data_IF_066939428554
#
_entry.id   IF_066939428554
#
_cell.length_a   1.000
_cell.length_b   1.000
_cell.length_c   1.000
_cell.angle_alpha   90.00
_cell.angle_beta   90.00
_cell.angle_gamma   90.00
#
_symmetry.space_group_name_H-M   'P 1'
#
loop_
_entity.id
_entity.type
_entity.pdbx_description
1 polymer ?
#
# COMPACT_ATOMS: atom_id res chain seq x y z
N UNK A 1 -3.71 -21.87 15.37
CA UNK A 1 -2.99 -21.00 14.05
C UNK A 1 -2.36 -21.92 13.53
N UNK A 2 -2.99 -22.36 11.82
CA UNK A 2 -1.86 -23.15 10.97
C UNK A 2 -0.57 -22.35 10.45
N UNK A 3 0.41 -23.61 9.89
CA UNK A 3 1.21 -22.90 9.02
C UNK A 3 0.99 -21.42 8.26
N UNK A 4 -0.30 -22.07 7.42
CA UNK A 4 -0.57 -21.79 5.96
C UNK A 4 -1.16 -20.34 6.60
N UNK A 5 -1.95 -19.59 8.07
CA UNK A 5 -2.80 -18.44 7.97
C UNK A 5 -1.01 -18.04 8.59
N UNK A 6 -0.13 -18.37 9.47
CA UNK A 6 1.05 -17.78 9.56
C UNK A 6 2.31 -17.00 8.54
N UNK A 7 2.11 -17.78 7.55
CA UNK A 7 2.70 -17.30 5.74
C UNK A 7 1.84 -16.25 5.88
N UNK A 8 0.37 -16.77 5.42
CA UNK A 8 0.02 -15.78 4.93
C UNK A 8 -0.33 -14.36 5.71
N UNK A 9 -0.16 -14.16 6.71
CA UNK A 9 -0.12 -13.04 7.56
C UNK A 9 1.67 -12.45 7.39
N UNK A 10 2.57 -13.46 7.26
CA UNK A 10 3.79 -12.53 7.02
C UNK A 10 3.69 -11.98 5.76
N UNK A 11 3.37 -12.86 4.46
CA UNK A 11 3.13 -11.97 3.16
C UNK A 11 2.27 -11.12 3.11
N UNK A 12 1.24 -10.61 3.64
CA UNK A 12 0.39 -9.85 3.77
C UNK A 12 0.79 -8.48 4.60
N UNK A 13 1.54 -8.62 5.53
CA UNK A 13 2.82 -7.76 6.60
C UNK A 13 3.65 -7.26 5.68
N UNK A 14 4.29 -7.88 5.08
CA UNK A 14 5.46 -7.47 4.50
C UNK A 14 4.95 -6.51 3.29
N UNK A 15 4.45 -7.18 2.34
CA UNK A 15 3.67 -6.13 0.90
C UNK A 15 2.43 -4.60 1.89
N UNK A 16 2.19 -4.64 3.07
CA UNK A 16 1.59 -3.71 3.80
C UNK A 16 3.21 -2.65 3.97
N UNK A 17 4.22 -3.22 4.50
CA UNK A 17 4.89 -2.41 5.20
C UNK A 17 5.84 -1.62 3.64
N UNK A 18 6.05 -2.55 2.48
CA UNK A 18 6.85 -1.69 1.50
C UNK A 18 5.60 -0.61 0.67
N UNK A 19 4.26 -0.69 1.38
CA UNK A 19 3.64 -0.04 0.54
C UNK A 19 3.69 1.50 1.67
N UNK A 20 3.73 1.22 2.49
CA UNK A 20 4.05 2.75 3.66
C UNK A 20 5.06 3.04 3.41
N UNK A 21 6.22 1.98 3.60
CA UNK A 21 7.84 2.62 3.31
C UNK A 21 7.54 3.48 1.80
N UNK A 22 7.10 3.25 0.45
CA UNK A 22 7.08 4.01 -0.48
C UNK A 22 6.08 5.27 -0.33
N UNK A 23 5.14 4.75 0.32
CA UNK A 23 4.29 6.60 0.70
C UNK A 23 4.83 6.92 1.15
N UNK A 24 5.90 6.73 2.44
CA UNK A 24 6.42 8.05 3.42
C UNK A 24 7.18 8.20 2.45
N UNK A 25 8.30 7.56 1.65
CA UNK A 25 9.69 8.20 0.56
C UNK A 25 8.78 9.48 -0.32
N UNK A 26 7.69 9.12 -0.72
CA UNK A 26 6.87 11.00 -1.44
C UNK A 26 7.16 11.79 -0.69
N UNK A 27 7.07 12.04 0.50
CA UNK A 27 7.49 13.13 1.01
C UNK A 27 8.24 13.80 1.13
N UNK A 28 9.71 12.92 0.73
CA UNK A 28 11.39 12.91 1.09
C UNK A 28 11.18 13.28 -0.24
N UNK A 29 10.77 12.96 -1.38
CA UNK A 29 11.49 12.70 -2.88
C UNK A 29 11.56 13.88 -3.63
N UNK A 30 12.07 13.52 -4.82
CA UNK A 30 11.67 14.75 -5.83
C UNK A 30 11.14 14.45 -6.45
N UNK A 31 10.24 15.71 -6.83
CA UNK A 31 8.39 15.68 -8.30
C UNK A 31 8.61 15.03 -9.10
N UNK A 32 9.80 14.32 -10.03
CA UNK A 32 9.73 13.24 -10.58
C UNK A 32 9.33 12.07 -10.12
N UNK A 33 9.91 11.88 -8.94
CA UNK A 33 9.92 10.66 -8.27
C UNK A 33 8.59 10.49 -7.81
N UNK A 34 7.91 11.56 -7.02
CA UNK A 34 6.50 10.77 -6.12
C UNK A 34 5.82 9.65 -7.18
N UNK A 35 5.66 9.64 -8.36
CA UNK A 35 4.85 9.32 -9.23
C UNK A 35 4.89 7.75 -9.03
N UNK A 36 6.00 7.51 -8.92
CA UNK A 36 6.68 6.38 -9.57
C UNK A 36 6.16 5.24 -7.68
N UNK A 37 7.07 6.33 -6.97
CA UNK A 37 6.70 5.99 -5.42
C UNK A 37 5.17 5.93 -5.06
N UNK A 38 4.21 6.64 -5.37
CA UNK A 38 2.78 6.39 -5.56
C UNK A 38 2.24 5.35 -6.01
N UNK A 39 2.51 4.82 -7.32
CA UNK A 39 2.35 3.82 -8.14
C UNK A 39 3.10 1.98 -7.12
N UNK A 40 4.18 2.46 -6.95
CA UNK A 40 4.62 1.21 -5.70
C UNK A 40 3.60 1.55 -4.86
N UNK A 41 3.41 1.98 -3.83
CA UNK A 41 2.91 1.78 -2.83
C UNK A 41 1.13 1.36 -3.48
N UNK A 42 0.40 2.11 -4.59
CA UNK A 42 -0.54 0.86 -4.85
C UNK A 42 -0.86 -0.29 -5.31
N UNK A 43 0.57 -0.55 -5.62
CA UNK A 43 1.08 -1.74 -6.12
C UNK A 43 1.24 -2.97 -4.97
N UNK A 44 1.82 -2.15 -3.91
CA UNK A 44 2.16 -3.01 -2.62
C UNK A 44 0.74 -3.69 -1.63
N UNK A 45 -0.17 -1.88 -1.85
CA UNK A 45 -1.24 -2.13 -1.19
C UNK A 45 -2.13 -3.55 -1.57
N UNK A 46 -2.20 -3.18 -3.25
CA UNK A 46 -3.04 -4.39 -3.50
C UNK A 46 -2.87 -6.14 -3.25
N UNK A 47 -1.34 -6.19 -3.58
CA UNK A 47 -0.88 -7.30 -2.96
C UNK A 47 -1.14 -7.94 -1.71
N UNK A 48 -1.07 -7.05 -0.94
CA UNK A 48 -1.56 -6.88 1.07
C UNK A 48 -2.96 -7.72 0.70
N UNK A 49 -3.82 -6.69 -0.06
CA UNK A 49 -5.12 -6.93 0.13
C UNK A 49 -5.69 -8.44 -0.45
N UNK A 50 -4.98 -8.36 -1.83
CA UNK A 50 -5.07 -10.32 -2.25
C UNK A 50 -4.63 -11.25 -1.40
N UNK A 51 -3.66 -10.88 -0.78
CA UNK A 51 -2.81 -12.02 -0.12
C UNK A 51 -3.34 -11.77 1.08
N UNK A 52 -4.40 -11.18 2.06
CA UNK A 52 -5.64 -10.94 2.56
C UNK A 52 -6.87 -11.61 2.33
N UNK A 53 -7.21 -11.27 1.10
CA UNK A 53 -8.64 -12.06 0.84
C UNK A 53 -8.67 -13.47 0.69
N UNK A 54 -7.17 -14.05 0.06
CA UNK A 54 -6.84 -15.11 -0.50
C UNK A 54 -7.06 -15.99 0.93
N UNK A 55 -6.67 -15.54 2.00
CA UNK A 55 -6.22 -16.14 3.27
C UNK A 55 -7.98 -16.00 4.34
N UNK A 56 -8.72 -15.17 3.81
CA UNK A 56 -10.12 -15.11 4.67
C UNK A 56 -9.77 -13.95 5.96
N UNK A 57 -8.84 -13.27 5.75
CA UNK A 57 -8.61 -11.87 6.68
C UNK A 57 -9.52 -10.99 6.45
N UNK A 58 -10.80 -10.69 6.20
CA UNK A 58 -11.27 -9.99 5.49
C UNK A 58 -11.94 -8.27 6.20
N UNK A 59 -11.68 -8.27 7.64
CA UNK A 59 -10.66 -7.05 8.26
C UNK A 59 -9.51 -6.38 8.29
N UNK A 60 -8.86 -7.20 7.70
CA UNK A 60 -7.55 -6.36 7.14
C UNK A 60 -7.77 -6.15 5.75
N UNK A 61 -8.28 -7.09 5.09
CA UNK A 61 -8.40 -6.35 3.27
C UNK A 61 -9.38 -5.13 3.76
N UNK A 62 -10.57 -4.93 4.43
CA UNK A 62 -11.31 -3.63 4.67
C UNK A 62 -10.50 -2.54 5.21
N UNK A 63 -9.22 -2.65 6.10
CA UNK A 63 -8.78 -1.74 6.55
C UNK A 63 -7.66 -1.28 5.65
N UNK A 64 -6.68 -2.43 4.69
CA UNK A 64 -6.19 -2.07 3.82
C UNK A 64 -6.66 -1.21 2.51
N UNK A 65 -8.34 -1.53 1.85
CA UNK A 65 -8.23 -1.15 1.08
C UNK A 65 -8.86 0.39 1.26
N UNK A 66 -9.26 0.97 2.60
CA UNK A 66 -9.34 2.59 2.85
C UNK A 66 -8.09 2.77 3.44
N UNK A 67 -7.10 1.91 3.45
CA UNK A 67 -5.61 2.99 3.36
C UNK A 67 -5.07 3.10 1.80
N UNK A 68 -5.54 2.32 0.97
CA UNK A 68 -5.43 2.19 -0.60
C UNK A 68 -6.26 3.75 -1.09
N UNK A 69 -7.12 3.86 -0.64
CA UNK A 69 -8.39 5.09 -0.96
C UNK A 69 -8.31 6.38 0.06
N UNK A 70 -6.93 6.07 1.15
CA UNK A 70 -6.53 7.26 1.35
C UNK A 70 -5.32 7.73 0.55
N UNK A 71 -4.09 7.19 0.47
CA UNK A 71 -3.02 6.96 -0.42
C UNK A 71 -3.27 7.65 -1.93
N UNK A 72 -4.46 6.96 -2.42
CA UNK A 72 -4.94 7.87 -3.56
C UNK A 72 -5.01 9.41 -3.15
N UNK A 73 -6.41 9.34 -1.96
CA UNK A 73 -6.69 10.79 -2.04
C UNK A 73 -5.61 11.91 -1.54
N UNK A 74 -4.70 11.06 -1.12
CA UNK A 74 -2.93 12.38 -0.70
C UNK A 74 -2.60 12.46 -1.53
N UNK A 75 -2.38 11.63 -2.68
CA UNK A 75 -1.35 11.81 -3.83
C UNK A 75 -2.39 13.00 -5.08
N UNK A 76 -3.57 12.52 -4.75
CA UNK A 76 -4.41 13.60 -5.81
C UNK A 76 -4.48 15.36 -4.94
N UNK A 77 -4.59 15.40 -4.07
CA UNK A 77 -4.55 16.78 -3.53
C UNK A 77 -2.75 17.48 -3.24
N UNK A 78 -2.16 16.47 -3.00
CA UNK A 78 -1.13 17.09 -2.72
C UNK A 78 0.04 16.60 -3.90
N UNK A 79 0.25 15.86 -4.15
CA UNK A 79 1.47 15.57 -5.14
C UNK A 79 1.03 16.02 -6.80
N UNK A 80 0.03 15.52 -7.24
CA UNK A 80 -1.02 15.36 -8.41
C UNK A 80 -0.32 16.14 -9.41
N UNK A 81 -0.18 17.50 -8.69
CA UNK A 81 0.17 18.87 -9.73
C UNK A 81 1.69 19.74 -9.27
N UNK A 82 2.44 18.54 -8.95
CA UNK A 82 3.69 18.92 -8.08
C UNK A 82 4.82 18.24 -9.27
N UNK A 83 5.49 19.58 -9.80
CA UNK A 83 6.60 18.89 -11.66
C UNK A 83 6.06 19.26 -12.64
N UNK A 84 5.05 19.59 -12.79
CA UNK A 84 4.26 20.45 -14.09
C UNK A 84 5.17 21.70 -14.08
#
# INVERSE_FOLDING_TARGET
MSAIEATGRAVMVAHERRAEDAYEAMYSARPVAVKDLYEEALQQLRLAIAAATANGFSDDARRLDRRLAHIEAVYESQFRHVGR
#
